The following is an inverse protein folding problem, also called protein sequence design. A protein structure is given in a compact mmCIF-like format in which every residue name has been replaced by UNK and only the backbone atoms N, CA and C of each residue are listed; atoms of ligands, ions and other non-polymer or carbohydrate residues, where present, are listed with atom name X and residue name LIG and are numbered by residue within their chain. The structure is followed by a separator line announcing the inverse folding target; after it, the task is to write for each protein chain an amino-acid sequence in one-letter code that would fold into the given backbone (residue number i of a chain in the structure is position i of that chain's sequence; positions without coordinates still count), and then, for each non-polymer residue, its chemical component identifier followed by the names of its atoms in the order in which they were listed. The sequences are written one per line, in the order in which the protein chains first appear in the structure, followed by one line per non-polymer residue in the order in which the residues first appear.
data_IF_062000196643
#
_entry.id   IF_062000196643
#
_cell.length_a   1.000
_cell.length_b   1.000
_cell.length_c   1.000
_cell.angle_alpha   90.00
_cell.angle_beta   90.00
_cell.angle_gamma   90.00
#
_symmetry.space_group_name_H-M   'P 1'
#
loop_
_entity.id
_entity.type
_entity.pdbx_description
1 polymer ?
#
# COMPACT_ATOMS: atom_id res chain seq x y z
N UNK A 1 44.66 12.19 -5.95
CA UNK A 1 44.02 12.13 -5.47
C UNK A 1 43.97 11.29 -4.06
N UNK A 2 43.50 11.76 -2.95
CA UNK A 2 43.40 11.17 -1.73
C UNK A 2 42.99 10.32 -1.51
N UNK A 3 43.52 8.99 -1.48
CA UNK A 3 42.11 7.28 -1.19
C UNK A 3 41.59 7.76 -0.09
N UNK A 4 40.38 8.34 -0.45
CA UNK A 4 39.28 7.69 0.69
C UNK A 4 39.75 6.43 1.70
N UNK A 5 39.55 6.32 3.32
CA UNK A 5 39.17 5.16 4.14
C UNK A 5 37.56 4.38 4.22
N UNK A 6 37.37 4.09 5.43
CA UNK A 6 35.89 3.67 5.79
C UNK A 6 36.40 4.14 6.83
N UNK A 7 34.59 4.56 7.55
CA UNK A 7 34.15 4.26 8.82
C UNK A 7 33.02 3.46 9.10
N UNK A 8 33.63 2.76 9.44
CA UNK A 8 32.43 1.09 10.22
C UNK A 8 32.10 1.60 10.94
N UNK A 9 30.49 1.57 10.74
CA UNK A 9 29.49 1.29 12.18
C UNK A 9 28.99 0.08 12.43
N UNK A 10 29.08 0.02 13.17
CA UNK A 10 28.95 -0.95 13.94
C UNK A 10 30.32 -1.98 14.59
N UNK A 11 30.41 -1.80 15.88
CA UNK A 11 31.65 -2.55 16.64
C UNK A 11 31.70 -4.20 16.97
N UNK A 12 30.30 -4.64 16.64
CA UNK A 12 30.08 -5.65 17.05
C UNK A 12 30.72 -7.12 16.28
N UNK A 13 30.20 -8.29 16.01
CA UNK A 13 30.85 -9.38 15.39
C UNK A 13 30.83 -8.97 13.50
N UNK A 14 29.84 -8.26 12.82
CA UNK A 14 29.97 -7.97 12.15
C UNK A 14 31.25 -6.81 11.58
N UNK A 15 31.41 -5.70 12.83
CA UNK A 15 32.52 -4.57 12.08
C UNK A 15 33.85 -5.49 12.70
N UNK A 16 34.10 -6.42 13.07
CA UNK A 16 35.11 -6.80 13.22
C UNK A 16 35.70 -7.92 12.33
N UNK A 17 34.62 -8.49 11.31
CA UNK A 17 34.55 -9.07 10.33
C UNK A 17 35.35 -8.36 8.86
N UNK A 18 34.84 -6.99 8.88
CA UNK A 18 34.66 -5.79 8.30
C UNK A 18 36.27 -5.32 8.31
N UNK A 19 36.48 -4.91 9.48
CA UNK A 19 38.11 -4.83 9.87
C UNK A 19 38.89 -5.41 9.39
N UNK A 20 38.83 -7.07 9.48
CA UNK A 20 39.88 -8.17 9.01
C UNK A 20 39.66 -7.89 7.49
N UNK A 21 38.49 -8.21 7.13
CA UNK A 21 38.07 -7.69 5.09
C UNK A 21 38.95 -6.67 4.64
N UNK A 22 38.71 -5.26 4.99
CA UNK A 22 38.84 -4.23 4.83
C UNK A 22 40.80 -3.84 4.59
N UNK A 23 40.81 -4.62 6.17
CA UNK A 23 42.61 -4.35 6.23
C UNK A 23 42.36 -2.62 7.71
N UNK A 24 43.09 -3.10 8.55
CA UNK A 24 43.45 -1.86 9.36
C UNK A 24 43.74 -0.32 9.04
N UNK A 25 44.50 -0.62 8.19
CA UNK A 25 45.48 0.64 7.46
C UNK A 25 44.03 1.32 6.08
N UNK A 26 43.12 0.91 6.31
CA UNK A 26 42.12 1.45 4.83
C UNK A 26 41.02 2.36 6.03
N UNK A 27 40.66 1.45 7.68
CA UNK A 27 39.77 1.72 8.43
C UNK A 27 40.38 3.42 8.86
N UNK A 28 39.56 4.25 9.61
CA UNK A 28 39.97 5.27 10.02
C UNK A 28 38.96 5.68 10.98
N UNK A 29 37.83 5.45 11.21
CA UNK A 29 37.30 5.31 12.62
C UNK A 29 36.23 3.89 12.80
N UNK A 30 35.84 3.52 13.71
CA UNK A 30 34.41 2.74 14.02
C UNK A 30 33.61 3.90 14.39
N UNK A 31 32.24 3.86 14.27
CA UNK A 31 31.40 4.43 15.30
C UNK A 31 30.03 3.52 15.45
N UNK A 32 29.74 4.04 16.56
CA UNK A 32 29.06 3.27 17.13
C UNK A 32 27.67 3.52 17.78
N UNK A 33 26.71 3.26 18.28
CA UNK A 33 25.78 3.96 18.80
C UNK A 33 25.32 3.56 20.34
N UNK A 34 25.90 3.04 21.05
CA UNK A 34 26.53 2.64 22.42
C UNK A 34 27.41 3.56 22.82
N UNK A 35 26.79 4.61 23.45
CA UNK A 35 27.72 6.14 24.30
C UNK A 35 28.77 5.50 25.23
N UNK A 36 29.04 3.86 25.82
CA UNK A 36 30.04 3.42 26.71
C UNK A 36 31.20 3.12 25.56
N UNK A 37 30.92 2.85 24.63
CA UNK A 37 32.09 2.74 23.15
C UNK A 37 32.40 4.09 22.97
N UNK A 38 31.83 4.97 23.06
CA UNK A 38 32.05 6.14 22.10
C UNK A 38 33.85 6.48 22.98
N UNK A 39 34.69 6.94 22.30
CA UNK A 39 35.93 7.79 22.57
C UNK A 39 37.34 6.51 22.83
N UNK A 40 36.49 5.20 23.19
CA UNK A 40 37.58 4.17 22.94
C UNK A 40 37.98 3.71 22.09
N UNK A 41 38.81 2.33 21.99
CA UNK A 41 39.40 1.88 20.64
C UNK A 41 39.10 0.78 20.57
N UNK A 42 39.02 0.08 19.56
CA UNK A 42 39.49 -1.48 18.91
C UNK A 42 40.54 -1.77 18.02
N UNK A 43 41.58 -2.26 18.73
CA UNK A 43 42.91 -2.63 17.42
C UNK A 43 43.15 -1.13 17.01
N UNK A 44 43.53 -0.66 18.33
CA UNK A 44 44.19 0.57 18.09
C UNK A 44 43.08 1.85 17.29
N UNK A 45 41.77 1.47 16.66
CA UNK A 45 40.85 2.37 15.97
C UNK A 45 40.18 3.20 16.69
N UNK A 46 40.02 4.51 16.91
CA UNK A 46 39.11 5.22 17.66
C UNK A 46 37.66 5.15 17.39
N UNK A 47 37.03 4.37 17.86
CA UNK A 47 35.07 4.80 17.74
C UNK A 47 34.84 5.95 18.01
N UNK A 48 33.95 6.72 17.26
CA UNK A 48 33.57 8.30 17.56
C UNK A 48 32.10 8.34 17.50
N UNK A 49 31.37 9.66 17.97
CA UNK A 49 30.09 9.04 17.88
C UNK A 49 29.33 9.54 16.12
N UNK A 50 28.31 8.62 16.10
CA UNK A 50 27.32 8.66 14.86
C UNK A 50 27.23 10.15 14.38
N UNK A 51 27.10 11.30 15.39
CA UNK A 51 27.04 12.53 15.15
C UNK A 51 28.16 13.22 14.36
N UNK A 52 29.61 12.76 14.56
CA UNK A 52 30.46 13.50 14.09
C UNK A 52 31.09 12.78 12.72
N UNK A 53 30.32 12.09 11.96
CA UNK A 53 30.05 11.21 10.53
C UNK A 53 29.95 12.78 9.94
N UNK A 54 29.20 13.84 9.52
CA UNK A 54 29.86 14.73 8.52
C UNK A 54 31.13 15.31 8.19
N UNK A 55 31.43 15.49 9.62
CA UNK A 55 33.27 15.95 9.93
C UNK A 55 33.92 15.03 8.60
N UNK A 56 34.10 14.04 8.45
CA UNK A 56 34.44 13.16 7.48
C UNK A 56 33.88 12.76 6.24
N UNK A 57 33.13 12.92 5.50
CA UNK A 57 32.38 12.88 4.36
C UNK A 57 33.30 13.13 3.24
N UNK A 58 34.65 13.91 3.36
CA UNK A 58 35.53 14.20 2.12
C UNK A 58 36.22 12.76 2.45
N UNK A 59 36.73 12.55 3.49
CA UNK A 59 37.87 11.51 3.34
C UNK A 59 37.35 10.23 3.38
N UNK A 60 36.31 9.90 4.17
CA UNK A 60 35.68 8.96 4.12
C UNK A 60 34.12 8.37 3.59
N UNK A 61 34.73 6.83 3.73
CA UNK A 61 32.85 6.17 3.57
C UNK A 61 32.30 5.80 4.25
N UNK A 62 31.27 5.84 5.02
CA UNK A 62 30.86 4.84 5.83
C UNK A 62 30.10 3.37 5.50
N UNK A 63 30.63 2.59 6.19
CA UNK A 63 30.02 1.25 5.65
C UNK A 63 29.53 0.61 6.88
N UNK A 64 28.45 0.26 6.87
CA UNK A 64 27.33 -0.23 8.14
C UNK A 64 27.81 -1.58 7.86
N UNK A 65 28.39 -2.37 9.08
CA UNK A 65 28.70 -3.69 9.86
C UNK A 65 28.33 -4.02 11.00
N UNK A 66 26.83 -4.34 10.29
CA UNK A 66 25.80 -4.99 11.60
C UNK A 66 24.94 -5.57 10.97
N UNK A 67 24.14 -6.56 11.33
CA UNK A 67 22.98 -7.62 10.84
C UNK A 67 21.80 -6.63 10.23
N UNK A 68 21.37 -7.22 9.74
CA UNK A 68 20.58 -6.14 8.38
C UNK A 68 19.36 -5.36 9.08
N UNK A 69 18.49 -5.80 10.24
CA UNK A 69 17.90 -5.32 11.01
C UNK A 69 18.55 -3.99 11.61
N UNK A 70 19.51 -4.24 12.11
CA UNK A 70 20.12 -2.86 12.57
C UNK A 70 20.95 -2.02 11.21
N UNK A 71 21.01 -2.57 10.76
CA UNK A 71 21.62 -2.11 9.26
C UNK A 71 20.45 -0.81 9.05
N UNK A 72 19.13 -1.04 8.64
CA UNK A 72 18.09 -0.85 8.09
C UNK A 72 18.19 0.49 9.13
N UNK A 73 18.00 0.44 10.79
CA UNK A 73 17.99 1.54 11.53
C UNK A 73 18.95 2.33 11.57
N UNK A 74 20.30 1.93 11.61
CA UNK A 74 21.40 2.82 10.54
C UNK A 74 21.29 3.70 9.68
N UNK A 75 20.85 3.31 8.54
CA UNK A 75 20.10 3.59 7.07
C UNK A 75 19.36 4.81 7.76
N UNK A 76 18.28 4.84 8.30
CA UNK A 76 17.31 5.77 8.68
C UNK A 76 17.77 6.50 9.42
N UNK A 77 19.18 6.26 10.49
CA UNK A 77 19.84 7.75 11.64
C UNK A 77 20.90 8.15 10.44
N UNK A 78 21.71 7.46 9.72
CA UNK A 78 22.52 8.50 8.47
C UNK A 78 21.79 9.15 7.42
N UNK A 79 20.60 8.74 7.20
CA UNK A 79 19.68 10.00 6.16
C UNK A 79 19.13 11.20 7.10
N UNK A 80 18.96 10.47 8.48
CA UNK A 80 18.28 11.92 9.45
C UNK A 80 19.10 12.78 9.99
N UNK A 81 20.45 12.16 9.59
CA UNK A 81 21.68 13.05 9.77
C UNK A 81 22.31 14.01 8.67
N UNK A 82 21.89 13.85 7.62
CA UNK A 82 22.56 14.26 6.47
C UNK A 82 23.31 13.71 5.94
N UNK A 83 23.66 12.45 6.09
CA UNK A 83 25.01 11.35 5.81
C UNK A 83 24.16 10.60 4.69
N UNK A 84 24.32 11.07 3.46
CA UNK A 84 23.67 10.76 2.44
C UNK A 84 24.49 9.34 1.49
N UNK A 85 26.30 9.39 1.61
CA UNK A 85 26.72 8.24 1.22
C UNK A 85 27.10 7.55 2.15
N UNK A 86 26.29 5.72 2.20
CA UNK A 86 26.80 4.92 2.71
C UNK A 86 27.02 3.64 1.90
N UNK A 87 27.38 2.34 2.44
CA UNK A 87 27.78 1.71 1.84
C UNK A 87 27.46 0.23 2.76
N UNK A 88 26.73 -1.19 2.73
CA UNK A 88 26.61 -1.88 3.43
C UNK A 88 27.70 -2.91 3.38
N UNK A 89 28.41 -3.47 4.06
CA UNK A 89 29.10 -4.59 4.13
C UNK A 89 29.30 -5.64 3.59
N UNK A 90 27.95 -6.30 3.72
CA UNK A 90 27.76 -7.60 2.95
C UNK A 90 27.60 -7.45 1.41
N UNK A 91 26.94 -6.44 1.20
CA UNK A 91 27.01 -5.96 -0.41
C UNK A 91 28.59 -5.76 -0.98
N UNK A 92 29.22 -4.68 0.25
CA UNK A 92 30.11 -4.40 -0.53
C UNK A 92 31.52 -6.13 -0.42
N UNK A 93 31.44 -6.96 -0.09
CA UNK A 93 31.95 -7.81 0.08
C UNK A 93 31.74 -8.76 -0.92
N UNK A 94 29.91 -8.95 -1.31
CA UNK A 94 28.94 -9.89 -2.40
C UNK A 94 30.17 -9.28 -3.29
N UNK A 95 30.15 -7.85 -3.93
CA UNK A 95 30.24 -7.46 -4.78
C UNK A 95 31.60 -7.48 -5.48
N UNK A 96 33.15 -7.52 -4.68
CA UNK A 96 34.14 -7.77 -4.61
C UNK A 96 34.40 -8.97 -4.77
N UNK A 97 34.12 -10.10 -4.42
CA UNK A 97 33.78 -11.25 -4.92
C UNK A 97 33.39 -12.00 -5.23
N UNK A 98 32.22 -11.35 -6.00
CA UNK A 98 31.82 -11.23 -7.38
C UNK A 98 32.58 -11.08 -8.68
N UNK A 99 33.13 -9.61 -8.36
CA UNK A 99 33.35 -9.02 -9.63
C UNK A 99 35.11 -9.72 -10.22
N UNK A 100 35.35 -10.34 -8.66
CA UNK A 100 36.80 -10.87 -8.46
C UNK A 100 37.95 -9.32 -8.73
N UNK A 101 37.41 -8.88 -8.10
CA UNK A 101 37.64 -7.02 -7.78
C UNK A 101 38.74 -7.03 -6.31
N UNK A 102 40.05 -6.59 -6.35
CA UNK A 102 40.93 -6.57 -5.61
C UNK A 102 40.33 -5.58 -4.84
N UNK A 103 40.63 -5.16 -3.39
CA UNK A 103 40.33 -4.34 -2.30
C UNK A 103 40.66 -3.32 -2.91
N UNK A 104 42.21 -3.20 -2.81
CA UNK A 104 42.84 -2.22 -3.92
C UNK A 104 42.29 -1.34 -4.73
N UNK A 105 41.64 -1.96 -5.70
CA UNK A 105 40.66 -1.43 -6.89
C UNK A 105 39.11 -1.07 -6.50
N UNK A 106 38.24 -1.10 -5.11
CA UNK A 106 37.68 -1.02 -4.58
C UNK A 106 37.90 0.58 -3.96
N UNK A 107 38.94 0.56 -3.20
CA UNK A 107 39.46 1.56 -2.85
C UNK A 107 39.68 2.65 -3.46
N UNK A 108 39.69 2.53 -5.00
CA UNK A 108 40.09 3.64 -6.14
C UNK A 108 38.72 3.88 -6.39
N UNK A 109 38.26 3.05 -6.47
CA UNK A 109 36.36 3.45 -7.31
C UNK A 109 35.95 3.92 -6.11
N UNK A 110 35.82 4.22 -4.75
CA UNK A 110 34.79 4.76 -3.72
C UNK A 110 36.11 6.33 -3.68
N UNK A 111 36.79 6.40 -4.10
CA UNK A 111 37.68 7.45 -4.13
C UNK A 111 37.42 8.34 -4.90
N UNK A 112 36.36 7.71 -6.25
CA UNK A 112 35.98 8.24 -7.27
C UNK A 112 34.38 8.60 -7.11
N UNK A 113 34.16 9.98 -7.24
CA UNK A 113 33.09 10.41 -6.85
C UNK A 113 31.81 10.11 -7.63
N UNK A 114 31.83 9.82 -8.33
CA UNK A 114 30.73 8.78 -10.13
C UNK A 114 31.08 7.80 -9.31
N UNK A 115 32.12 6.62 -9.22
CA UNK A 115 31.79 4.99 -8.74
C UNK A 115 31.26 5.19 -7.36
N UNK A 116 31.36 5.65 -5.96
CA UNK A 116 30.44 5.87 -5.04
C UNK A 116 29.18 6.10 -4.87
N UNK A 117 28.73 6.68 -5.71
CA UNK A 117 27.04 6.66 -6.32
C UNK A 117 26.83 5.56 -7.10
N UNK A 118 27.42 4.84 -7.69
CA UNK A 118 27.27 3.90 -8.68
C UNK A 118 27.13 2.67 -8.11
N UNK A 119 28.01 2.35 -7.02
CA UNK A 119 27.95 1.33 -5.64
C UNK A 119 26.94 1.18 -5.36
N UNK A 120 26.49 2.31 -4.87
CA UNK A 120 24.84 2.85 -3.89
C UNK A 120 23.54 2.31 -4.54
N UNK A 121 23.86 2.84 -5.56
CA UNK A 121 22.75 2.54 -6.92
C UNK A 121 22.62 0.91 -7.22
N UNK A 122 23.83 0.15 -7.10
CA UNK A 122 24.01 -1.36 -7.43
C UNK A 122 23.78 -1.69 -6.26
N UNK A 123 23.84 -1.44 -4.98
CA UNK A 123 23.15 -1.95 -3.47
C UNK A 123 21.67 -1.45 -3.79
N UNK A 124 21.06 -0.41 -4.04
CA UNK A 124 19.91 -0.21 -4.08
C UNK A 124 19.36 -1.42 -4.86
N UNK A 125 19.48 -1.71 -6.13
CA UNK A 125 18.87 -2.42 -7.19
C UNK A 125 19.09 -3.80 -6.47
N UNK A 126 19.91 -4.17 -6.22
CA UNK A 126 20.01 -5.85 -4.81
C UNK A 126 19.30 -5.82 -4.13
N UNK A 127 19.66 -5.18 -3.26
CA UNK A 127 17.93 -4.91 -2.25
C UNK A 127 16.76 -5.08 -2.61
N UNK A 128 16.44 -4.26 -3.82
CA UNK A 128 15.28 -4.58 -4.66
C UNK A 128 14.79 -5.84 -5.14
N UNK A 129 15.70 -6.23 -5.79
CA UNK A 129 15.86 -7.36 -6.40
C UNK A 129 15.87 -8.55 -5.14
N UNK A 130 16.47 -8.86 -3.87
CA UNK A 130 16.17 -9.78 -2.69
C UNK A 130 14.89 -9.47 -2.17
N UNK A 131 14.06 -8.05 -2.15
CA UNK A 131 12.98 -7.95 -1.19
C UNK A 131 11.97 -8.65 -2.79
N UNK A 132 12.24 -8.44 -4.01
CA UNK A 132 11.27 -9.02 -4.72
C UNK A 132 10.87 -10.62 -4.76
N UNK A 133 12.19 -11.54 -4.69
CA UNK A 133 12.77 -12.56 -4.52
C UNK A 133 11.87 -13.17 -3.62
N UNK A 134 12.03 -12.26 -2.17
CA UNK A 134 11.14 -12.81 -1.19
C UNK A 134 9.52 -12.85 -1.45
N UNK A 135 9.17 -11.54 -2.02
CA UNK A 135 7.90 -11.51 -2.24
C UNK A 135 7.06 -12.43 -3.26
N UNK A 136 8.43 -12.86 -4.09
CA UNK A 136 7.64 -14.24 -5.05
C UNK A 136 7.80 -15.77 -4.50
N UNK A 137 8.42 -15.18 -3.34
CA UNK A 137 8.77 -16.74 -2.62
C UNK A 137 7.44 -17.06 -1.83
N UNK A 138 6.68 -15.84 -1.04
CA UNK A 138 6.20 -15.75 -0.06
C UNK A 138 4.58 -16.15 -0.94
N UNK A 139 4.75 -15.40 -2.12
CA UNK A 139 3.55 -15.88 -2.97
C UNK A 139 3.06 -17.20 -3.27
N UNK A 140 4.84 -17.85 -3.36
CA UNK A 140 3.82 -19.30 -4.13
C UNK A 140 3.92 -20.46 -3.08
N UNK A 141 4.27 -19.68 -2.39
CA UNK A 141 3.80 -20.59 -0.59
C UNK A 141 3.03 -20.36 0.12
N UNK A 142 1.56 -19.40 -0.23
CA UNK A 142 1.14 -18.94 1.00
C UNK A 142 -0.27 -19.08 0.16
N UNK A 143 -1.88 -19.42 0.73
CA UNK A 143 -2.67 -19.70 -0.22
C UNK A 143 -3.31 -17.88 0.45
N UNK A 144 -3.87 -17.60 -0.66
CA UNK A 144 -4.22 -16.12 -0.42
C UNK A 144 -5.49 -15.80 1.12
N UNK A 145 -6.33 -16.89 0.96
CA UNK A 145 -7.07 -16.88 1.95
C UNK A 145 -6.85 -16.98 3.23
N UNK A 146 -5.48 -17.25 3.90
CA UNK A 146 -4.32 -17.50 5.04
C UNK A 146 -3.79 -16.08 5.39
N UNK A 147 -3.36 -15.32 4.34
CA UNK A 147 -3.14 -13.77 5.05
C UNK A 147 -3.63 -13.28 6.00
N UNK A 148 -2.92 -12.82 6.72
CA UNK A 148 -3.54 -12.29 8.16
C UNK A 148 -3.85 -10.94 8.01
N UNK A 149 -4.52 -10.49 8.50
CA UNK A 149 -5.29 -8.81 8.88
C UNK A 149 -3.47 -8.16 8.86
N UNK A 150 -3.92 -6.51 8.36
CA UNK A 150 -3.03 -5.75 8.66
C UNK A 150 -2.87 -5.59 9.99
N UNK A 151 -1.52 -4.99 10.26
CA UNK A 151 -0.65 -4.78 11.88
C UNK A 151 -0.19 -2.94 11.36
N UNK A 152 0.14 -2.64 13.26
CA UNK A 152 -0.05 -1.49 12.84
C UNK A 152 -0.51 -0.10 12.77
N UNK A 153 0.07 0.46 11.75
CA UNK A 153 -0.65 1.81 11.38
C UNK A 153 -2.20 1.25 9.86
N UNK A 154 -1.15 0.82 9.13
CA UNK A 154 -2.36 0.13 8.14
C UNK A 154 -3.60 -0.04 8.97
N UNK A 155 -3.59 -1.30 9.96
CA UNK A 155 -4.49 -1.65 10.58
C UNK A 155 -5.26 -0.44 11.90
N UNK A 156 -4.48 0.24 12.23
CA UNK A 156 -5.34 1.57 12.96
C UNK A 156 -6.57 2.40 11.41
N UNK A 157 -6.12 2.36 10.70
CA UNK A 157 -6.53 3.03 9.61
C UNK A 157 -7.55 2.30 8.75
N UNK A 158 -7.56 1.30 9.10
CA UNK A 158 -8.84 -0.18 8.53
C UNK A 158 -9.22 -0.12 9.50
N UNK A 159 -9.40 -0.01 10.77
CA UNK A 159 -10.36 0.26 11.50
C UNK A 159 -11.19 1.07 11.83
N UNK A 160 -10.25 2.15 11.43
CA UNK A 160 -10.85 3.55 11.62
C UNK A 160 -11.71 3.73 10.63
N UNK A 161 -11.31 3.16 9.29
CA UNK A 161 -12.16 3.57 8.06
C UNK A 161 -13.35 2.84 7.94
N UNK A 162 -13.31 0.94 8.71
CA UNK A 162 -14.32 0.84 9.03
C UNK A 162 -15.54 1.16 9.97
N UNK A 163 -15.04 2.11 10.54
CA UNK A 163 -16.32 2.77 11.91
C UNK A 163 -16.74 3.78 11.59
N UNK A 164 -15.93 4.51 10.04
CA UNK A 164 -16.69 5.50 9.41
C UNK A 164 -17.68 5.23 8.98
N UNK A 165 -17.09 3.84 8.03
CA UNK A 165 -18.16 3.23 6.99
C UNK A 165 -19.68 2.33 7.53
N UNK A 166 -19.71 1.94 9.03
CA UNK A 166 -20.53 1.54 10.11
C UNK A 166 -21.35 2.58 9.83
N UNK A 167 -21.06 3.98 10.23
CA UNK A 167 -21.53 5.21 10.51
C UNK A 167 -22.28 5.76 9.37
N UNK A 168 -21.47 5.52 8.24
CA UNK A 168 -22.37 5.83 6.76
C UNK A 168 -23.52 5.01 6.17
N UNK A 169 -23.06 3.48 6.51
CA UNK A 169 -24.29 2.58 6.18
C UNK A 169 -25.56 2.78 6.68
N UNK A 170 -25.75 3.04 8.35
CA UNK A 170 -26.53 3.49 9.21
C UNK A 170 -26.92 4.86 8.66
N UNK A 171 -26.44 5.72 8.27
CA UNK A 171 -26.94 6.69 7.91
C UNK A 171 -28.41 6.95 6.36
N UNK A 172 -26.91 5.85 5.83
CA UNK A 172 -28.06 5.32 4.61
C UNK A 172 -29.17 4.52 4.70
N UNK A 173 -28.91 3.82 5.67
CA UNK A 173 -30.42 2.72 6.15
C UNK A 173 -31.30 3.52 6.31
N UNK A 174 -30.98 4.43 7.31
CA UNK A 174 -32.22 4.95 8.57
C UNK A 174 -33.05 5.95 7.06
N UNK A 175 -32.58 6.32 5.87
CA UNK A 175 -33.50 7.16 4.90
C UNK A 175 -34.13 5.80 4.12
N UNK A 176 -33.71 5.05 4.29
CA UNK A 176 -34.19 3.60 3.49
C UNK A 176 -33.74 3.27 2.21
N UNK A 177 -32.40 3.73 1.97
CA UNK A 177 -31.81 3.41 1.39
C UNK A 177 -30.44 1.92 1.54
N UNK A 178 -30.05 1.91 0.21
CA UNK A 178 -29.39 0.69 0.80
C UNK A 178 -27.34 0.61 0.43
N UNK A 179 -26.78 0.74 0.76
CA UNK A 179 -24.93 0.18 0.76
C UNK A 179 -24.79 -0.76 0.48
N UNK A 180 -23.59 -1.27 -0.31
CA UNK A 180 -23.18 -2.62 -0.52
C UNK A 180 -21.34 -2.23 -0.33
N UNK A 181 -20.91 -3.55 0.01
CA UNK A 181 -19.89 -3.18 -0.16
C UNK A 181 -18.99 -3.67 -1.39
N UNK A 182 -18.42 -3.45 -1.90
CA UNK A 182 -17.75 -2.51 -3.48
C UNK A 182 -16.10 -3.45 -3.64
N UNK A 183 -15.74 -3.63 -4.63
CA UNK A 183 -14.35 -3.57 -4.91
C UNK A 183 -13.89 -4.68 -3.83
N UNK A 184 -12.48 -4.32 -3.67
CA UNK A 184 -11.49 -4.89 -2.56
C UNK A 184 -12.06 -5.38 -1.27
N UNK A 185 -12.97 -4.11 -0.86
CA UNK A 185 -13.75 -4.72 0.67
C UNK A 185 -15.11 -5.46 0.00
N UNK A 186 -15.58 -5.76 -0.96
CA UNK A 186 -16.50 -7.10 -1.05
C UNK A 186 -15.14 -8.32 -1.23
N UNK A 187 -14.10 -8.00 -2.27
CA UNK A 187 -13.36 -9.09 -2.14
C UNK A 187 -12.80 -9.70 -1.16
N UNK A 188 -12.27 -8.57 -0.26
CA UNK A 188 -11.94 -8.83 1.29
C UNK A 188 -12.56 -9.56 1.98
N UNK A 189 -14.20 -9.30 1.80
CA UNK A 189 -15.09 -9.51 2.75
C UNK A 189 -15.50 -11.18 2.66
N UNK A 190 -15.12 -11.58 1.20
CA UNK A 190 -15.62 -12.96 0.79
C UNK A 190 -13.97 -13.65 1.14
N UNK A 191 -12.67 -13.10 0.85
CA UNK A 191 -11.63 -14.22 0.69
C UNK A 191 -11.06 -14.00 2.27
N UNK A 192 -10.72 -12.87 2.88
CA UNK A 192 -10.43 -12.97 4.14
C UNK A 192 -11.37 -12.27 5.26
N UNK A 193 -12.85 -12.38 5.25
CA UNK A 193 -13.81 -12.40 6.45
C UNK A 193 -13.59 -10.49 6.64
N UNK A 194 -13.01 -9.95 6.10
CA UNK A 194 -12.52 -8.38 6.17
C UNK A 194 -12.03 -7.57 5.10
N UNK A 195 -11.15 -6.40 5.71
CA UNK A 195 -10.13 -6.44 4.82
C UNK A 195 -9.20 -7.14 3.87
N UNK A 196 -8.68 -7.01 2.76
CA UNK A 196 -7.65 -7.22 2.32
C UNK A 196 -6.21 -7.26 3.35
N UNK A 197 -5.44 -7.68 3.65
CA UNK A 197 -4.29 -7.65 4.20
C UNK A 197 -3.51 -6.51 3.93
N UNK A 198 -3.53 -5.50 2.79
CA UNK A 198 -2.75 -4.57 2.23
C UNK A 198 -3.50 -3.37 1.73
N UNK A 199 -4.82 -3.90 1.86
CA UNK A 199 -5.64 -2.80 1.12
C UNK A 199 -5.38 -1.50 2.23
N UNK A 200 -5.56 -0.16 1.63
CA UNK A 200 -6.06 0.98 2.71
C UNK A 200 -7.14 2.13 2.52
N UNK A 201 -8.16 1.36 1.38
CA UNK A 201 -9.29 2.35 1.37
C UNK A 201 -10.51 1.36 1.54
N UNK A 202 -11.46 1.91 1.45
CA UNK A 202 -12.83 1.46 1.36
C UNK A 202 -13.81 1.90 0.70
N UNK A 203 -14.29 1.25 -0.18
CA UNK A 203 -14.96 1.48 -1.80
C UNK A 203 -16.57 0.78 -1.01
N UNK A 204 -17.98 1.51 -1.91
CA UNK A 204 -18.90 0.81 -1.28
C UNK A 204 -19.56 1.11 -2.38
N UNK A 205 -20.41 0.33 -3.29
CA UNK A 205 -21.35 0.49 -4.31
C UNK A 205 -22.98 0.74 -3.83
N UNK A 206 -23.46 1.19 -4.84
CA UNK A 206 -25.44 1.87 -4.97
C UNK A 206 -25.64 2.00 -5.91
N UNK A 207 -27.20 1.21 -6.14
CA UNK A 207 -27.53 0.98 -7.54
C UNK A 207 -28.12 2.51 -8.35
N UNK A 208 -27.77 3.01 -9.13
CA UNK A 208 -28.23 4.56 -9.66
C UNK A 208 -29.64 5.00 -8.56
N UNK A 209 -30.76 4.69 -9.07
CA UNK A 209 -31.61 5.02 -8.45
C UNK A 209 -31.59 5.85 -7.17
N UNK A 210 -30.97 5.22 -6.09
CA UNK A 210 -30.77 5.43 -4.94
C UNK A 210 -29.25 6.11 -4.60
N UNK A 211 -28.45 5.94 -5.46
CA UNK A 211 -27.24 6.76 -5.79
C UNK A 211 -28.07 8.57 -5.92
N UNK A 212 -28.36 8.55 -6.70
CA UNK A 212 -29.14 9.91 -7.34
C UNK A 212 -30.27 10.19 -6.15
N UNK A 213 -31.00 9.47 -5.73
CA UNK A 213 -31.82 9.74 -4.26
C UNK A 213 -30.66 10.41 -3.10
N UNK A 214 -29.64 9.83 -2.66
CA UNK A 214 -28.43 10.00 -2.19
C UNK A 214 -28.26 11.05 -2.24
N UNK A 215 -27.41 11.47 -3.18
CA UNK A 215 -27.22 13.15 -3.99
C UNK A 215 -28.47 14.06 -3.62
N UNK A 216 -29.79 13.80 -3.74
CA UNK A 216 -30.17 15.03 -3.59
C UNK A 216 -30.97 15.10 -2.00
N UNK A 217 -30.75 13.80 -1.80
CA UNK A 217 -31.43 14.30 0.07
C UNK A 217 -30.50 14.63 1.18
N UNK A 218 -28.54 14.85 0.66
CA UNK A 218 -27.74 15.32 1.15
C UNK A 218 -27.44 16.52 0.88
N UNK A 219 -28.24 17.44 -0.72
CA UNK A 219 -28.11 18.40 -1.40
C UNK A 219 -29.02 18.97 -0.45
N UNK A 220 -30.30 18.77 -0.43
CA UNK A 220 -31.48 19.31 0.54
C UNK A 220 -31.17 19.60 1.48
N UNK A 221 -30.44 18.56 2.37
CA UNK A 221 -29.73 18.41 3.70
C UNK A 221 -28.73 19.62 4.00
N UNK A 222 -28.26 20.27 2.84
CA UNK A 222 -26.87 21.16 3.20
C UNK A 222 -25.55 20.50 3.38
N UNK A 223 -25.91 19.00 2.86
CA UNK A 223 -24.51 18.31 3.40
C UNK A 223 -23.84 17.92 2.11
N UNK A 224 -24.17 17.93 0.98
CA UNK A 224 -23.62 17.74 -0.51
C UNK A 224 -22.47 19.31 -0.56
N UNK A 225 -21.23 19.07 -1.13
CA UNK A 225 -20.78 20.17 -1.31
C UNK A 225 -20.20 19.81 -2.44
N UNK A 226 -20.25 20.72 -3.41
CA UNK A 226 -19.50 20.72 -5.15
C UNK A 226 -18.56 21.59 -5.45
N UNK A 227 -17.57 21.31 -5.49
CA UNK A 227 -15.96 21.99 -5.71
C UNK A 227 -16.52 22.62 -6.86
N UNK A 228 -15.60 24.18 -6.89
CA UNK A 228 -15.48 24.30 -8.65
C UNK A 228 -14.03 24.37 -8.82
N UNK A 229 -13.34 23.39 -8.02
CA UNK A 229 -11.93 23.05 -8.27
C UNK A 229 -11.98 22.96 -9.78
N UNK A 230 -10.54 22.69 -10.51
CA UNK A 230 -10.79 22.04 -11.66
C UNK A 230 -10.97 20.64 -11.70
N UNK A 231 -11.21 20.25 -12.83
CA UNK A 231 -12.06 18.55 -12.85
C UNK A 231 -10.86 17.56 -12.75
N UNK A 232 -9.61 18.32 -12.60
CA UNK A 232 -8.44 17.26 -12.73
C UNK A 232 -7.74 17.48 -11.38
N UNK A 233 -8.11 18.37 -10.68
CA UNK A 233 -7.59 19.12 -9.18
C UNK A 233 -8.05 18.53 -7.82
N UNK A 234 -8.02 16.58 -7.78
CA UNK A 234 -8.67 16.12 -6.57
C UNK A 234 -8.06 16.66 -4.89
N UNK A 235 -6.93 17.05 -5.24
CA UNK A 235 -6.19 17.21 -3.82
C UNK A 235 -6.81 18.28 -3.57
N UNK A 236 -7.39 19.26 -4.34
CA UNK A 236 -7.96 20.92 -4.24
C UNK A 236 -9.47 20.64 -3.47
N UNK A 237 -10.17 19.63 -4.70
CA UNK A 237 -11.55 19.20 -3.73
C UNK A 237 -11.26 18.39 -2.52
N UNK A 238 -10.70 17.45 -2.27
CA UNK A 238 -10.20 17.22 -0.81
C UNK A 238 -10.04 18.33 0.17
N UNK A 239 -9.40 18.95 0.10
CA UNK A 239 -8.78 20.08 0.75
C UNK A 239 -10.48 20.86 1.34
N UNK A 240 -10.60 21.40 0.36
CA UNK A 240 -11.39 22.26 0.30
C UNK A 240 -12.91 21.47 1.27
N UNK A 241 -13.29 20.26 0.70
CA UNK A 241 -13.80 19.50 1.41
C UNK A 241 -13.27 19.31 2.72
N UNK A 242 -12.63 18.86 3.53
CA UNK A 242 -12.15 18.98 4.17
C UNK A 242 -12.18 20.37 5.63
N UNK A 243 -11.75 21.24 4.36
CA UNK A 243 -11.71 22.79 5.60
C UNK A 243 -13.58 23.24 5.82
N UNK A 244 -14.33 22.64 4.89
CA UNK A 244 -15.90 22.55 5.41
C UNK A 244 -16.26 21.89 6.42
N UNK A 245 -16.05 20.73 6.24
CA UNK A 245 -16.25 19.74 7.57
C UNK A 245 -15.75 20.10 8.92
N UNK A 246 -14.81 20.09 8.25
CA UNK A 246 -14.01 20.55 10.24
C UNK A 246 -14.04 21.77 10.57
N UNK A 247 -14.67 22.50 10.02
CA UNK A 247 -15.72 24.18 10.24
C UNK A 247 -17.16 23.62 11.10
N UNK A 248 -17.99 22.79 10.31
CA UNK A 248 -18.95 22.54 10.85
C UNK A 248 -19.01 22.09 11.78
N UNK A 249 -20.03 21.58 12.63
CA UNK A 249 -20.55 20.78 13.43
C UNK A 249 -21.18 19.79 13.37
N UNK A 250 -20.86 19.18 12.35
CA UNK A 250 -21.51 17.66 11.00
C UNK A 250 -20.20 16.99 11.32
N UNK A 251 -20.30 15.29 11.57
CA UNK A 251 -19.82 14.15 11.74
C UNK A 251 -19.29 14.09 10.50
N UNK A 252 -20.21 14.15 9.01
CA UNK A 252 -19.78 13.54 7.92
C UNK A 252 -20.06 14.87 6.70
N UNK A 253 -19.51 15.08 5.72
CA UNK A 253 -19.88 15.45 4.21
C UNK A 253 -19.80 15.00 3.48
N UNK A 254 -20.63 14.76 2.34
CA UNK A 254 -20.20 14.57 1.15
C UNK A 254 -19.92 15.53 -0.13
N UNK A 255 -18.87 15.05 -0.96
CA UNK A 255 -18.81 15.88 -2.39
C UNK A 255 -18.83 15.08 -3.39
N UNK A 256 -18.95 15.79 -4.58
CA UNK A 256 -18.83 14.86 -5.55
C UNK A 256 -17.14 15.34 -6.13
N UNK A 257 -16.61 14.65 -6.49
CA UNK A 257 -15.36 15.08 -6.74
C UNK A 257 -14.57 15.07 -8.36
N UNK A 258 -15.76 14.94 -9.52
CA UNK A 258 -15.56 15.04 -10.76
C UNK A 258 -15.56 13.74 -11.13
N UNK A 259 -15.87 12.75 -10.58
CA UNK A 259 -16.17 11.19 -11.32
C UNK A 259 -17.43 10.73 -10.42
N UNK A 260 -17.00 10.30 -8.77
CA UNK A 260 -18.40 9.75 -7.81
C UNK A 260 -18.35 10.60 -6.55
N UNK A 261 -19.05 10.12 -6.07
CA UNK A 261 -19.50 10.49 -4.57
C UNK A 261 -18.76 10.26 -4.08
N UNK A 262 -18.11 11.22 -2.88
CA UNK A 262 -17.34 10.76 -2.03
C UNK A 262 -17.69 11.01 -0.49
N UNK A 263 -18.14 10.42 0.38
CA UNK A 263 -17.98 11.04 1.81
C UNK A 263 -16.77 11.20 2.61
N UNK A 264 -16.74 11.83 3.11
CA UNK A 264 -16.13 12.85 3.73
C UNK A 264 -16.41 12.43 5.36
N UNK A 265 -15.76 11.53 6.50
CA UNK A 265 -16.25 11.86 7.95
C UNK A 265 -15.08 11.48 8.87
N UNK A 266 -15.46 12.60 9.60
CA UNK A 266 -14.73 12.86 10.86
C UNK A 266 -14.29 11.72 11.49
N UNK A 267 -13.29 11.88 12.20
CA UNK A 267 -12.41 10.51 12.52
C UNK A 267 -11.89 11.35 13.93
N UNK A 268 -11.31 10.24 14.68
CA UNK A 268 -10.44 11.04 15.75
C UNK A 268 -8.75 11.22 15.27
N UNK A 269 -8.57 11.20 14.34
CA UNK A 269 -7.30 11.84 13.41
C UNK A 269 -7.31 12.94 13.25
N UNK A 270 -6.36 13.62 12.66
CA UNK A 270 -6.26 14.70 11.91
C UNK A 270 -6.43 14.89 10.41
N UNK A 271 -7.00 13.99 10.11
CA UNK A 271 -7.75 14.04 8.66
C UNK A 271 -9.25 13.10 8.61
N UNK A 272 -10.02 13.04 7.95
CA UNK A 272 -11.06 12.51 7.74
C UNK A 272 -10.46 11.25 7.16
N UNK A 273 -11.91 10.62 7.07
CA UNK A 273 -12.05 9.29 6.46
C UNK A 273 -12.52 9.86 5.18
N UNK A 274 -12.24 8.76 4.34
CA UNK A 274 -13.13 9.35 2.95
C UNK A 274 -13.59 7.98 2.42
N UNK A 275 -14.99 7.95 2.01
CA UNK A 275 -15.53 6.58 1.55
C UNK A 275 -15.85 7.08 -0.16
N UNK A 276 -15.49 5.74 -0.75
CA UNK A 276 -15.71 6.55 -2.79
C UNK A 276 -17.24 5.73 -2.38
N UNK A 277 -18.22 6.05 -2.87
CA UNK A 277 -19.51 5.81 -3.66
C UNK A 277 -19.64 5.52 -4.68
N UNK A 278 -20.07 4.14 -5.49
CA UNK A 278 -19.83 4.08 -7.10
C UNK A 278 -21.30 3.93 -7.32
N UNK A 279 -21.52 4.30 -8.41
CA UNK A 279 -23.03 4.19 -8.85
C UNK A 279 -22.63 2.65 -9.94
N UNK A 280 -23.96 2.05 -9.64
CA UNK A 280 -24.24 0.74 -10.41
C UNK A 280 -25.35 1.58 -11.27
N UNK A 281 -25.49 0.99 -12.76
CA UNK A 281 -25.89 1.04 -13.55
C UNK A 281 -26.98 -0.05 -14.02
N UNK A 282 -28.16 -0.03 -14.73
CA UNK A 282 -29.10 -1.34 -15.18
C UNK A 282 -28.80 -0.98 -16.95
N UNK A 283 -28.01 -1.85 -17.38
CA UNK A 283 -28.14 -1.98 -19.01
C UNK A 283 -29.05 -2.54 -19.56
N UNK A 284 -29.76 -1.94 -20.87
CA UNK A 284 -30.00 -3.24 -21.79
C UNK A 284 -29.80 -3.88 -22.02
N UNK A 285 -30.26 -4.86 -22.69
CA UNK A 285 -29.97 -6.26 -22.73
C UNK A 285 -29.09 -5.97 -23.98
N UNK A 286 -29.68 -5.64 -25.24
CA UNK A 286 -29.12 -5.61 -26.58
C UNK A 286 -27.96 -4.78 -26.47
N UNK A 287 -27.36 -4.21 -25.31
CA UNK A 287 -26.46 -3.01 -25.85
C UNK A 287 -24.98 -4.55 -25.39
N UNK A 288 -23.69 -3.83 -25.76
CA UNK A 288 -22.53 -4.34 -25.30
C UNK A 288 -21.48 -3.52 -24.76
N UNK A 289 -20.68 -4.20 -24.06
CA UNK A 289 -19.76 -3.10 -23.66
C UNK A 289 -18.55 -2.43 -24.72
N UNK A 290 -18.36 -2.66 -25.66
CA UNK A 290 -17.83 -1.99 -26.59
C UNK A 290 -18.75 -1.03 -27.68
N UNK A 291 -19.74 -1.24 -26.95
CA UNK A 291 -20.58 0.01 -27.82
C UNK A 291 -20.78 0.97 -26.82
N UNK A 292 -20.59 1.22 -25.59
CA UNK A 292 -20.48 2.19 -24.38
C UNK A 292 -19.21 2.56 -24.61
N UNK A 293 -18.20 1.73 -24.83
CA UNK A 293 -16.90 2.49 -25.00
C UNK A 293 -16.75 3.31 -26.12
N UNK A 294 -16.92 2.70 -27.17
CA UNK A 294 -17.03 3.84 -28.31
C UNK A 294 -17.78 4.90 -28.77
N UNK A 295 -19.04 5.01 -27.27
CA UNK A 295 -20.10 6.22 -26.93
C UNK A 295 -19.14 7.36 -25.99
N UNK A 296 -18.73 6.42 -25.16
CA UNK A 296 -17.78 7.19 -24.43
C UNK A 296 -16.37 8.18 -24.87
N UNK A 297 -15.85 7.07 -25.78
CA UNK A 297 -14.80 7.66 -26.75
C UNK A 297 -15.12 8.63 -27.52
N UNK A 298 -16.56 9.10 -27.94
CA UNK A 298 -16.67 9.86 -28.71
C UNK A 298 -17.58 10.97 -27.86
N UNK A 299 -17.93 11.13 -26.41
CA UNK A 299 -17.85 11.86 -25.37
C UNK A 299 -16.45 13.10 -24.15
N UNK A 300 -15.65 12.28 -24.91
CA UNK A 300 -14.23 12.40 -24.17
C UNK A 300 -13.53 13.63 -24.83
N UNK A 301 -13.83 14.21 -25.65
CA UNK A 301 -13.43 15.55 -26.35
C UNK A 301 -14.14 16.69 -25.74
N UNK A 302 -15.21 16.64 -25.14
CA UNK A 302 -16.60 17.24 -24.44
C UNK A 302 -16.42 17.61 -22.90
N UNK A 303 -16.03 16.11 -22.26
CA UNK A 303 -15.43 16.28 -21.41
C UNK A 303 -14.28 16.66 -20.95
N UNK A 304 -13.10 16.83 -21.46
CA UNK A 304 -12.09 17.31 -21.79
C UNK A 304 -12.06 18.69 -21.77
N UNK A 305 -13.29 19.05 -22.48
CA UNK A 305 -13.74 20.84 -22.14
C UNK A 305 -13.95 21.56 -20.96
N UNK A 306 -14.44 20.58 -20.35
CA UNK A 306 -14.68 21.07 -19.09
C UNK A 306 -14.03 21.71 -18.00
N UNK A 307 -14.40 22.62 -16.94
CA UNK A 307 -13.35 23.39 -16.65
C UNK A 307 -12.93 22.71 -15.35
N UNK A 308 -14.62 22.58 -14.34
CA UNK A 308 -14.52 22.50 -12.95
C UNK A 308 -15.28 21.18 -12.70
N UNK A 309 -14.87 20.56 -11.21
CA UNK A 309 -15.65 19.66 -10.79
C UNK A 309 -17.31 19.70 -10.98
N UNK A 310 -17.93 20.93 -10.80
CA UNK A 310 -19.35 20.99 -11.27
C UNK A 310 -19.76 21.10 -12.44
N UNK A 311 -18.66 21.36 -13.42
CA UNK A 311 -19.47 21.29 -14.93
C UNK A 311 -19.30 19.96 -15.03
N UNK A 312 -18.26 19.20 -14.41
CA UNK A 312 -18.55 17.78 -15.00
C UNK A 312 -19.77 17.04 -14.10
N UNK A 313 -19.81 17.49 -12.91
CA UNK A 313 -21.44 17.04 -12.57
C UNK A 313 -22.63 17.02 -13.48
N UNK A 314 -22.58 18.40 -13.68
CA UNK A 314 -24.15 18.66 -14.62
C UNK A 314 -23.67 17.67 -15.96
N UNK A 315 -22.50 17.72 -16.52
CA UNK A 315 -22.16 16.52 -17.76
C UNK A 315 -22.50 15.38 -17.41
N UNK A 316 -22.44 14.60 -16.18
CA UNK A 316 -22.60 13.19 -15.96
C UNK A 316 -23.98 12.90 -15.81
N UNK A 317 -24.65 14.35 -14.66
CA UNK A 317 -26.35 13.69 -14.53
C UNK A 317 -26.84 14.39 -16.38
N UNK A 318 -26.14 14.80 -17.24
CA UNK A 318 -26.92 14.60 -18.39
C UNK A 318 -26.43 13.29 -19.48
N UNK A 319 -25.23 13.07 -19.13
CA UNK A 319 -24.83 12.05 -19.72
C UNK A 319 -25.52 10.39 -19.06
N UNK A 320 -25.95 10.50 -18.23
CA UNK A 320 -27.22 9.71 -17.14
C UNK A 320 -28.32 9.50 -17.60
N UNK A 321 -28.63 10.75 -18.12
CA UNK A 321 -30.18 10.85 -18.74
C UNK A 321 -30.77 10.52 -19.89
N UNK A 322 -29.29 11.02 -20.63
CA UNK A 322 -29.47 10.88 -22.59
C UNK A 322 -29.03 9.58 -22.60
N UNK A 323 -28.45 8.91 -22.48
CA UNK A 323 -27.42 7.77 -23.17
C UNK A 323 -28.30 6.45 -23.61
N UNK A 324 -28.10 6.20 -24.40
CA UNK A 324 -28.71 5.12 -25.07
C UNK A 324 -28.85 4.27 -24.59
N UNK A 325 -28.01 3.48 -23.36
CA UNK A 325 -27.45 2.40 -23.00
C UNK A 325 -28.11 1.31 -22.01
N UNK A 326 -28.30 2.44 -20.49
CA UNK A 326 -28.69 2.02 -19.36
C UNK A 326 -29.76 2.47 -19.32
N UNK A 327 -30.96 1.68 -18.45
CA UNK A 327 -32.32 1.40 -18.30
C UNK A 327 -32.60 2.11 -16.59
N UNK A 328 -33.56 2.72 -16.24
CA UNK A 328 -34.32 2.86 -15.32
C UNK A 328 -34.72 1.96 -14.53
N UNK A 329 -35.23 0.93 -15.35
CA UNK A 329 -36.00 -0.32 -14.67
C UNK A 329 -34.84 -1.66 -14.90
N UNK A 330 -35.09 -2.31 -13.78
CA UNK A 330 -34.38 -3.43 -13.98
C UNK A 330 -33.91 -4.63 -15.30
N UNK A 331 -32.82 -4.68 -15.21
CA UNK A 331 -33.05 -5.20 -16.88
C UNK A 331 -31.66 -6.47 -16.04
N UNK A 332 -31.87 -7.73 -17.36
CA UNK A 332 -30.57 -8.92 -16.46
C UNK A 332 -29.15 -8.32 -16.88
N UNK A 333 -28.77 -7.17 -16.92
CA UNK A 333 -27.30 -6.62 -17.21
C UNK A 333 -27.20 -5.12 -15.82
N UNK A 334 -26.53 -5.42 -15.55
CA UNK A 334 -26.12 -4.53 -14.20
C UNK A 334 -24.65 -4.43 -14.58
N UNK A 335 -23.82 -3.07 -14.21
CA UNK A 335 -22.10 -2.67 -14.56
C UNK A 335 -22.41 -1.62 -13.50
N UNK A 336 -20.76 -0.90 -13.43
CA UNK A 336 -20.43 0.90 -12.81
C UNK A 336 -21.08 1.36 -13.50
N UNK A 337 -21.85 2.44 -13.34
CA UNK A 337 -22.66 4.09 -13.99
C UNK A 337 -21.49 3.81 -15.01
N UNK A 338 -22.57 4.40 -16.12
CA UNK A 338 -21.80 4.81 -17.36
C UNK A 338 -20.98 5.81 -17.52
N UNK A 339 -21.07 7.37 -15.96
CA UNK A 339 -20.75 7.74 -15.76
C UNK A 339 -19.33 7.87 -15.64
N UNK A 340 -18.97 6.70 -14.58
CA UNK A 340 -17.41 5.83 -14.87
C UNK A 340 -16.26 5.13 -15.78
N UNK A 341 -17.04 4.79 -17.34
CA UNK A 341 -16.39 4.43 -18.18
C UNK A 341 -15.61 5.79 -18.50
N UNK A 342 -15.34 6.38 -18.34
CA UNK A 342 -14.10 7.26 -18.19
C UNK A 342 -12.75 7.41 -17.57
N UNK A 343 -12.96 6.33 -16.59
CA UNK A 343 -11.86 6.15 -15.36
C UNK A 343 -11.74 4.37 -15.34
N UNK A 344 -13.27 3.67 -15.57
CA UNK A 344 -13.03 2.03 -15.68
C UNK A 344 -13.15 1.65 -16.61
N UNK A 345 -12.24 1.87 -17.10
CA UNK A 345 -12.12 1.24 -18.47
C UNK A 345 -11.79 -0.05 -18.91
N UNK A 346 -11.20 -0.52 -18.04
CA UNK A 346 -10.23 -1.97 -18.14
C UNK A 346 -11.64 -2.78 -17.10
N UNK A 347 -12.36 -2.43 -16.65
CA UNK A 347 -13.56 -2.95 -15.58
C UNK A 347 -14.33 -3.98 -16.79
N UNK A 348 -14.22 -5.50 -16.96
CA UNK A 348 -15.14 -6.54 -18.23
C UNK A 348 -16.41 -6.41 -17.84
N UNK A 349 -16.53 -6.12 -19.06
CA UNK A 349 -18.34 -6.54 -19.23
C UNK A 349 -19.30 -7.02 -17.75
N UNK A 350 -20.54 -6.68 -18.35
CA UNK A 350 -21.19 -6.85 -16.95
C UNK A 350 -21.83 -7.76 -16.21
N UNK A 351 -22.22 -7.83 -15.02
CA UNK A 351 -23.00 -8.69 -14.44
C UNK A 351 -24.45 -9.16 -14.65
N UNK A 352 -24.99 -10.19 -14.26
CA UNK A 352 -26.34 -10.69 -14.62
C UNK A 352 -26.90 -10.23 -13.19
N UNK A 353 -27.79 -9.42 -13.37
CA UNK A 353 -28.58 -9.12 -12.45
C UNK A 353 -29.03 -9.49 -10.92
N UNK A 354 -29.23 -10.70 -11.25
CA UNK A 354 -29.88 -12.11 -10.49
C UNK A 354 -28.20 -12.73 -9.69
N UNK A 355 -27.21 -11.91 -9.98
CA UNK A 355 -25.93 -12.01 -8.58
C UNK A 355 -26.23 -11.33 -8.07
N UNK A 356 -26.43 -9.88 -8.26
CA UNK A 356 -26.83 -8.90 -7.33
C UNK A 356 -27.77 -9.30 -6.02
N UNK A 357 -29.09 -9.80 -6.66
CA UNK A 357 -30.37 -9.22 -5.99
C UNK A 357 -31.34 -10.98 -5.58
N UNK A 358 -31.71 -10.73 -4.89
CA UNK A 358 -31.89 -10.17 -4.22
C UNK A 358 -30.54 -10.13 -3.32
N UNK A 359 -30.35 -8.76 -2.61
CA UNK A 359 -29.33 -8.49 -1.65
C UNK A 359 -29.24 -9.48 -0.80
N UNK A 360 -27.97 -9.92 -0.34
CA UNK A 360 -27.66 -9.97 1.14
C UNK A 360 -27.14 -9.69 1.92
N UNK A 361 -27.15 -10.36 3.25
CA UNK A 361 -25.65 -9.68 4.15
C UNK A 361 -24.27 -10.32 3.93
N UNK A 362 -23.41 -9.85 4.33
CA UNK A 362 -22.22 -10.37 4.21
C UNK A 362 -21.77 -9.73 5.72
N UNK A 363 -20.62 -10.65 6.84
CA UNK A 363 -19.57 -10.65 7.43
C UNK A 363 -18.43 -9.58 6.87
N UNK A 364 -18.40 -8.60 7.22
CA UNK A 364 -16.86 -8.10 7.34
C UNK A 364 -16.18 -7.06 8.17
N UNK A 365 -15.23 -7.93 8.66
CA UNK A 365 -14.40 -7.60 10.39
C UNK A 365 -15.97 -7.57 11.20
N UNK A 366 -16.52 -8.21 11.49
CA UNK A 366 -17.50 -8.60 12.61
C UNK A 366 -18.78 -7.81 12.60
N UNK A 367 -18.84 -6.90 11.48
CA UNK A 367 -20.16 -6.01 11.07
C UNK A 367 -20.94 -7.07 9.90
N UNK A 368 -21.83 -6.58 9.54
CA UNK A 368 -23.04 -6.99 8.86
C UNK A 368 -23.38 -5.82 7.85
N UNK A 369 -22.65 -5.65 6.79
CA UNK A 369 -22.75 -4.88 5.58
C UNK A 369 -23.78 -5.65 4.40
N UNK A 370 -24.61 -4.96 3.49
CA UNK A 370 -25.57 -5.64 2.22
C UNK A 370 -24.42 -5.79 1.27
N UNK A 371 -24.51 -6.71 0.65
CA UNK A 371 -23.44 -7.02 -0.64
C UNK A 371 -24.67 -7.81 -1.82
N UNK A 372 -24.02 -8.02 -2.99
CA UNK A 372 -24.61 -8.77 -4.05
C UNK A 372 -25.34 -10.23 -3.46
N UNK A 373 -26.23 -10.81 -3.89
CA UNK A 373 -26.29 -12.29 -3.15
C UNK A 373 -25.49 -13.69 -3.88
N UNK A 374 -24.68 -13.19 -4.70
CA UNK A 374 -23.96 -13.81 -5.17
C UNK A 374 -22.65 -13.06 -5.83
N UNK A 375 -21.96 -12.77 -4.42
CA UNK A 375 -20.74 -11.70 -4.40
C UNK A 375 -19.31 -12.65 -5.46
N UNK A 376 -19.16 -13.97 -5.08
CA UNK A 376 -18.28 -14.57 -5.86
C UNK A 376 -18.41 -14.34 -7.69
N UNK A 377 -19.46 -14.27 -8.08
CA UNK A 377 -19.93 -14.26 -9.01
C UNK A 377 -19.93 -12.98 -9.58
N UNK A 378 -20.23 -11.92 -8.71
CA UNK A 378 -19.75 -10.21 -8.95
C UNK A 378 -18.58 -10.22 -9.34
N UNK A 379 -17.97 -10.85 -8.33
CA UNK A 379 -16.27 -10.49 -8.68
C UNK A 379 -15.47 -10.89 -9.34
N UNK A 380 -16.11 -12.41 -9.85
CA UNK A 380 -15.32 -13.12 -11.06
C UNK A 380 -15.31 -12.06 -12.31
N UNK A 381 -16.34 -11.32 -12.64
CA UNK A 381 -15.94 -10.14 -13.32
C UNK A 381 -14.85 -10.05 -13.65
N UNK A 382 -14.69 -8.97 -12.48
CA UNK A 382 -13.47 -8.48 -12.03
C UNK A 382 -12.19 -8.56 -12.04
N UNK A 383 -12.05 -9.12 -10.95
CA UNK A 383 -10.95 -10.07 -10.65
C UNK A 383 -10.23 -11.62 -10.74
N UNK A 384 -11.32 -12.18 -11.76
CA UNK A 384 -11.43 -13.41 -12.54
C UNK A 384 -11.00 -14.40 -11.40
N UNK A 385 -10.21 -15.34 -11.19
CA UNK A 385 -10.55 -16.14 -9.95
C UNK A 385 -10.06 -15.34 -8.90
N UNK A 386 -10.81 -14.94 -7.79
CA UNK A 386 -10.39 -14.28 -6.80
C UNK A 386 -9.73 -15.45 -5.54
N UNK A 387 -9.73 -16.17 -5.66
CA UNK A 387 -8.58 -17.25 -4.93
C UNK A 387 -7.43 -17.39 -5.13
N UNK A 388 -6.66 -16.53 -6.13
CA UNK A 388 -5.37 -16.94 -7.09
C UNK A 388 -4.89 -15.31 -6.33
N UNK A 389 -3.74 -15.51 -6.37
CA UNK A 389 -2.87 -14.36 -5.99
C UNK A 389 -2.66 -13.65 -7.70
N UNK A 390 -2.98 -12.24 -7.50
CA UNK A 390 -3.26 -11.24 -8.17
C UNK A 390 -1.69 -11.79 -9.43
N UNK A 391 -1.93 -10.95 -10.80
CA UNK A 391 -0.49 -11.65 -11.50
C UNK A 391 0.74 -10.13 -10.98
N UNK A 392 0.16 -9.31 -10.79
CA UNK A 392 0.86 -8.68 -10.51
C UNK A 392 0.98 -8.40 -8.91
N UNK A 393 0.71 -9.19 -8.09
CA UNK A 393 1.00 -10.00 -6.58
C UNK A 393 2.50 -9.03 -6.57
N UNK A 394 2.64 -8.09 -5.26
CA UNK A 394 4.44 -8.04 -5.42
C UNK A 394 4.54 -6.17 -6.14
N UNK A 395 3.49 -5.39 -7.03
CA UNK A 395 4.67 -4.36 -7.46
C UNK A 395 3.46 -3.31 -6.56
N UNK A 396 3.15 -2.09 -7.13
CA UNK A 396 2.60 -1.16 -6.54
C UNK A 396 1.21 -1.46 -6.66
N UNK A 397 0.28 -1.31 -5.59
CA UNK A 397 -0.60 -0.85 -5.41
C UNK A 397 -1.08 0.77 -6.18
N UNK A 398 -2.64 1.36 -5.72
CA UNK A 398 -3.18 2.64 -5.93
C UNK A 398 -2.11 3.83 -5.50
N UNK A 399 -1.82 4.31 -6.80
CA UNK A 399 -0.49 5.67 -6.58
C UNK A 399 0.80 5.29 -6.92
N UNK A 400 1.71 5.79 -7.23
CA UNK A 400 3.22 5.49 -7.36
C UNK A 400 4.11 5.26 -6.28
N UNK A 401 4.48 4.18 -5.96
CA UNK A 401 5.33 3.48 -5.14
C UNK A 401 4.39 2.46 -3.81
N UNK A 402 3.18 2.20 -4.21
CA UNK A 402 2.80 1.65 -3.04
C UNK A 402 2.97 0.15 -3.83
N UNK A 403 2.91 -1.37 -2.88
CA UNK A 403 2.99 -2.71 -3.30
C UNK A 403 2.23 -3.33 -2.53
N UNK A 404 1.70 -4.46 -3.07
CA UNK A 404 0.76 -5.29 -2.72
C UNK A 404 1.13 -5.33 -0.57
N UNK A 405 2.21 -5.75 -0.46
CA UNK A 405 2.92 -5.49 0.83
C UNK A 405 3.26 -4.28 0.77
N UNK A 406 3.18 -3.15 1.94
CA UNK A 406 3.70 -2.14 1.82
C UNK A 406 5.13 -2.11 2.10
N UNK A 407 5.80 -0.72 0.72
CA UNK A 407 7.15 -1.33 1.46
C UNK A 407 7.63 -0.64 2.27
N UNK A 408 6.88 -0.10 2.99
CA UNK A 408 6.91 0.08 5.27
C UNK A 408 6.85 -1.02 5.45
N UNK A 409 6.13 -2.03 5.29
CA UNK A 409 6.13 -3.23 6.09
C UNK A 409 7.04 -4.09 5.81
N UNK A 410 7.39 -4.11 4.27
CA UNK A 410 8.38 -4.93 3.74
C UNK A 410 10.03 -4.15 4.29
N UNK A 411 10.09 -2.87 4.70
CA UNK A 411 11.24 -2.31 5.47
C UNK A 411 11.15 -2.41 6.84
N UNK A 412 10.37 -2.67 7.15
CA UNK A 412 10.04 -3.32 8.53
C UNK A 412 11.10 -4.39 9.16
N UNK A 413 11.76 -4.05 9.82
CA UNK A 413 13.30 -5.14 10.20
C UNK A 413 12.40 -6.85 10.73
N UNK A 414 11.36 -6.24 11.47
CA UNK A 414 10.90 -8.12 12.13
C UNK A 414 10.56 -9.07 10.93
N UNK A 415 9.62 -7.71 9.89
CA UNK A 415 8.99 -8.38 9.13
C UNK A 415 10.31 -9.31 7.88
N UNK A 416 11.24 -8.74 7.55
CA UNK A 416 12.40 -8.96 7.05
C UNK A 416 13.06 -9.82 7.48
N UNK A 417 13.44 -10.29 8.69
CA UNK A 417 13.61 -11.35 9.78
C UNK A 417 13.03 -12.50 9.78
N UNK A 418 11.68 -12.51 9.83
CA UNK A 418 10.66 -13.27 9.62
C UNK A 418 10.47 -14.09 8.45
N UNK A 419 10.73 -13.50 7.39
CA UNK A 419 11.05 -13.83 6.09
C UNK A 419 11.73 -14.68 6.01
N UNK A 420 13.24 -14.47 6.54
CA UNK A 420 14.55 -14.91 6.10
C UNK A 420 14.20 -16.21 7.10
N UNK A 421 13.72 -16.39 8.23
CA UNK A 421 13.55 -17.09 9.09
C UNK A 421 13.32 -18.26 8.50
N UNK A 422 11.71 -18.11 7.62
CA UNK A 422 11.26 -18.71 6.71
C UNK A 422 11.96 -19.13 5.43
N UNK A 423 12.39 -18.38 4.79
CA UNK A 423 13.31 -18.97 3.48
C UNK A 423 14.28 -19.76 3.83
N UNK A 424 14.82 -19.81 5.32
CA UNK A 424 15.77 -20.98 5.80
C UNK A 424 14.94 -22.53 6.15
N UNK A 425 13.97 -21.49 7.12
CA UNK A 425 13.04 -23.04 8.13
C UNK A 425 12.38 -23.96 6.34
N UNK A 426 12.36 -22.97 5.41
CA UNK A 426 11.98 -23.68 3.82
C UNK A 426 12.79 -24.86 2.96
N UNK A 427 13.88 -24.18 3.89
CA UNK A 427 15.43 -24.99 2.53
C UNK A 427 15.45 -26.38 3.23
N UNK A 428 15.51 -26.26 4.49
CA UNK A 428 15.88 -27.29 5.63
C UNK A 428 14.81 -28.57 5.70
N UNK A 429 13.38 -28.66 5.38
CA UNK A 429 12.64 -29.57 6.10
C UNK A 429 10.87 -29.26 5.23
N UNK A 430 10.61 -30.85 4.74
CA UNK A 430 9.45 -30.63 4.03
C UNK A 430 8.71 -31.42 5.03
N UNK A 431 8.60 -30.49 6.37
CA UNK A 431 7.67 -31.18 7.48
C UNK A 431 6.88 -29.72 7.95
N UNK A 432 5.89 -30.38 8.79
CA UNK A 432 4.81 -29.16 9.59
C UNK A 432 5.64 -28.49 10.94
N UNK A 433 5.82 -26.97 10.25
CA UNK A 433 6.79 -26.69 11.27
C UNK A 433 5.74 -25.49 12.16
N UNK A 434 5.53 -26.05 13.45
CA UNK A 434 5.02 -25.02 14.77
C UNK A 434 6.20 -23.73 14.84
N UNK A 435 5.70 -22.73 14.02
CA UNK A 435 6.56 -21.62 14.62
C UNK A 435 5.37 -20.89 15.45
N UNK A 436 5.76 -21.40 16.73
CA UNK A 436 5.42 -20.99 17.97
C UNK A 436 5.58 -19.88 18.75
N UNK A 437 4.98 -18.77 17.75
CA UNK A 437 5.54 -17.43 18.61
C UNK A 437 6.76 -17.02 18.40
N UNK A 438 6.97 -15.56 17.57
CA UNK A 438 7.52 -14.67 17.33
C UNK A 438 6.55 -14.14 17.84
N UNK A 439 6.18 -13.86 18.79
CA UNK A 439 5.43 -12.59 19.96
C UNK A 439 6.49 -11.30 19.99
N UNK A 440 6.55 -10.85 19.22
CA UNK A 440 7.47 -9.48 19.98
C UNK A 440 6.77 -8.73 20.21
N UNK A 441 6.49 -8.54 21.65
CA UNK A 441 5.83 -7.81 22.57
C UNK A 441 6.70 -5.96 22.84
N UNK A 442 6.21 -5.75 21.54
CA UNK A 442 6.00 -4.07 22.17
C UNK A 442 4.34 -3.42 21.96
N UNK A 443 3.50 -2.93 23.11
CA UNK A 443 2.62 -2.64 22.68
C UNK A 443 2.33 -1.51 22.34
N UNK A 444 3.30 -0.70 21.47
CA UNK A 444 3.57 0.20 20.76
C UNK A 444 3.51 0.07 19.34
N UNK A 445 3.59 -0.95 18.96
CA UNK A 445 4.09 -1.81 17.93
C UNK A 445 3.98 -3.47 17.49
N UNK A 446 4.13 -3.66 16.04
CA UNK A 446 3.45 -4.86 15.62
C UNK A 446 4.32 -5.81 16.40
N UNK A 447 3.03 -6.47 16.76
CA UNK A 447 3.21 -7.87 17.40
C UNK A 447 2.93 -8.93 16.16
N UNK A 448 3.82 -9.99 16.21
CA UNK A 448 3.67 -10.44 14.67
C UNK A 448 3.83 -12.04 15.86
N UNK A 449 2.31 -12.92 14.90
CA UNK A 449 1.95 -14.21 15.42
C UNK A 449 2.31 -14.61 14.17
N UNK A 450 2.99 -15.94 14.69
CA UNK A 450 3.09 -16.77 13.59
C UNK A 450 2.61 -18.33 14.20
N UNK A 451 1.33 -18.65 13.63
CA UNK A 451 0.77 -19.99 13.70
C UNK A 451 1.25 -21.34 12.66
N UNK A 452 0.90 -22.29 13.42
CA UNK A 452 1.44 -23.56 13.23
C UNK A 452 1.51 -23.58 11.33
N UNK A 453 2.35 -23.81 11.03
CA UNK A 453 2.86 -23.95 9.39
C UNK A 453 3.00 -25.29 8.73
N UNK A 454 2.15 -26.01 8.47
CA UNK A 454 2.14 -27.27 6.95
C UNK A 454 3.21 -26.63 6.26
N UNK A 455 4.09 -27.01 6.04
CA UNK A 455 4.85 -26.50 4.97
C UNK A 455 4.70 -26.77 3.52
N UNK A 456 3.77 -27.74 3.44
CA UNK A 456 3.33 -28.29 1.92
C UNK A 456 2.35 -27.18 1.32
N UNK A 457 1.66 -26.43 2.48
CA UNK A 457 0.38 -25.60 1.87
C UNK A 457 0.12 -24.37 2.20
N UNK A 458 0.98 -23.40 3.53
CA UNK A 458 0.63 -22.48 4.02
C UNK A 458 1.80 -21.68 4.81
N UNK A 459 2.00 -20.46 4.11
CA UNK A 459 2.75 -19.64 5.55
C UNK A 459 1.92 -18.30 5.44
N UNK A 460 1.69 -18.41 6.43
CA UNK A 460 1.26 -17.20 6.79
C UNK A 460 1.85 -16.33 7.88
N UNK A 461 1.33 -14.62 8.01
CA UNK A 461 1.97 -13.96 9.13
C UNK A 461 0.53 -13.51 10.18
N UNK A 462 0.74 -13.02 11.41
CA UNK A 462 -0.02 -12.56 12.18
C UNK A 462 0.89 -11.54 12.41
N UNK A 463 0.26 -10.21 12.41
CA UNK A 463 0.28 -8.81 13.48
C UNK A 463 -0.36 -8.87 14.19
N UNK A 464 -0.67 -9.02 15.32
CA UNK A 464 -1.61 -8.97 16.79
C UNK A 464 -0.93 -7.29 17.14
#
# INVERSE_FOLDING_TARGET
MQMKKLILFGTGKYGMEALNFFGRGNVLYFTDNNKGLQGKEIDGIRIISPKELNRYKKDAVVVLAAGDTVCLQMEYQLKKQGVEVFLNYRFVRKFIDKEKRGIDTFFKDISTEGMVYKLMYLQKDEKEKEAQERIEFFIRNTDIRKVLPASGKLRESQITQLKATIELDKQVKNIGLHLLLGEGNLLGAVRNGGFIPWDDDIDVLMIRTEYNMLIDHYRKEGMLYVSEAPQNDQRQVYKETWDKLSKSNRDMLFSYNGIFLTAYVKSMGEFPVVIDIFPLDYYKNDCSYEQILRYIDGCEYECKQLCTVKDRLKYNEMLCEENPFTSQNPTDKIGYGIDQFFILRECSDFCKSKFVYPLKNIMFEGYQFEAPCNPEKFLEKEYGDIYQWPEDAGKAGHGEGRRYISYTEFENPVYISCMKDMENISKEKEQTIIVEKYLIRNQSEYCLIIKELEWKNILYYVYA
#
